data_IF_136724553960
#
_entry.id   IF_136724553960
#
_cell.length_a   1.000
_cell.length_b   1.000
_cell.length_c   1.000
_cell.angle_alpha   90.00
_cell.angle_beta   90.00
_cell.angle_gamma   90.00
#
_symmetry.space_group_name_H-M   'P 1'
#
loop_
_entity.id
_entity.type
_entity.pdbx_description
1 polymer ?
#
# COMPACT_ATOMS: atom_id res chain seq x y z
N UNK A 1 4.08 -23.58 -20.08
CA UNK A 1 3.04 -23.42 -18.86
C UNK A 1 2.61 -22.04 -19.86
N UNK A 2 1.90 -21.94 -20.77
CA UNK A 2 1.47 -20.83 -21.05
C UNK A 2 0.49 -19.64 -20.00
N UNK A 3 1.08 -18.89 -19.38
CA UNK A 3 0.22 -17.29 -18.67
C UNK A 3 -0.55 -16.81 -20.06
N UNK A 4 -2.14 -16.98 -19.27
CA UNK A 4 -2.88 -16.37 -20.18
C UNK A 4 -2.82 -14.66 -20.01
N UNK A 5 -3.27 -13.64 -21.28
CA UNK A 5 -3.15 -12.54 -21.79
C UNK A 5 -3.76 -11.78 -20.21
N UNK A 6 -4.71 -12.85 -19.92
CA UNK A 6 -5.46 -11.89 -18.69
C UNK A 6 -5.15 -11.87 -17.43
N UNK A 7 -4.44 -12.74 -17.11
CA UNK A 7 -3.36 -12.55 -15.99
C UNK A 7 -2.74 -11.98 -15.45
N UNK A 8 -1.51 -11.70 -17.31
CA UNK A 8 -1.13 -10.05 -17.11
C UNK A 8 -1.55 -9.00 -16.69
N UNK A 9 -3.02 -8.87 -17.41
CA UNK A 9 -3.71 -7.42 -17.08
C UNK A 9 -4.32 -7.24 -15.50
N UNK A 10 -4.89 -8.40 -15.48
CA UNK A 10 -4.65 -8.51 -13.24
C UNK A 10 -3.71 -8.04 -13.15
N UNK A 11 -2.67 -8.26 -12.98
CA UNK A 11 -1.29 -7.79 -12.56
C UNK A 11 -0.80 -6.11 -12.47
N UNK A 12 -1.33 -6.00 -13.63
CA UNK A 12 -0.85 -4.67 -14.40
C UNK A 12 -2.03 -3.77 -13.67
N UNK A 13 -3.38 -3.86 -13.57
CA UNK A 13 -4.39 -3.21 -13.14
C UNK A 13 -4.13 -2.94 -11.06
N UNK A 14 -3.91 -3.98 -10.51
CA UNK A 14 -3.60 -3.98 -9.09
C UNK A 14 -2.29 -3.38 -8.86
N UNK A 15 -1.15 -3.07 -9.88
CA UNK A 15 0.09 -2.55 -9.39
C UNK A 15 -0.37 -0.59 -9.52
N UNK A 16 -1.23 0.04 -10.81
CA UNK A 16 -1.15 1.58 -11.09
C UNK A 16 -2.28 2.04 -10.52
N UNK A 17 -3.99 1.09 -10.00
CA UNK A 17 -4.83 1.93 -9.32
C UNK A 17 -4.71 2.96 -8.13
N UNK A 18 -3.25 2.77 -7.47
CA UNK A 18 -3.25 3.20 -6.29
C UNK A 18 -2.40 4.56 -6.48
N UNK A 19 -1.95 4.90 -7.46
CA UNK A 19 -1.35 5.97 -7.90
C UNK A 19 -1.62 7.24 -8.74
N UNK A 20 -1.23 8.65 -8.25
CA UNK A 20 -1.18 9.49 -9.27
C UNK A 20 -2.93 10.17 -9.71
N UNK A 21 -3.20 11.53 -9.06
CA UNK A 21 -4.13 12.43 -9.59
C UNK A 21 -4.15 13.02 -10.32
N UNK A 22 -5.25 13.20 -11.33
CA UNK A 22 -5.80 14.64 -12.02
C UNK A 22 -5.20 14.14 -13.65
N UNK A 23 -6.18 14.59 -14.89
CA UNK A 23 -6.73 14.19 -15.59
C UNK A 23 -6.65 14.57 -16.96
N UNK A 24 -6.32 14.30 -17.81
CA UNK A 24 -6.19 14.15 -19.62
C UNK A 24 -5.91 13.63 -20.44
N UNK A 25 -6.15 12.89 -21.67
CA UNK A 25 -7.17 12.84 -23.01
C UNK A 25 -7.12 11.67 -23.18
N UNK A 26 -8.21 10.81 -23.61
CA UNK A 26 -8.50 10.21 -24.93
C UNK A 26 -9.90 10.57 -25.95
N UNK A 27 -9.70 11.39 -26.52
CA UNK A 27 -11.09 12.01 -27.45
C UNK A 27 -11.15 10.19 -28.15
N UNK A 28 -12.26 9.40 -28.35
CA UNK A 28 -12.63 8.43 -29.04
C UNK A 28 -13.70 9.45 -30.03
N UNK A 29 -13.49 8.82 -31.59
CA UNK A 29 -14.27 9.27 -32.38
C UNK A 29 -14.91 7.69 -32.06
N UNK A 30 -16.28 7.46 -32.75
CA UNK A 30 -17.17 6.42 -33.10
C UNK A 30 -17.50 5.62 -32.28
N UNK A 31 -19.20 6.14 -32.28
CA UNK A 31 -20.21 5.40 -32.28
C UNK A 31 -21.47 5.91 -32.81
N UNK A 32 -21.73 5.42 -34.40
CA UNK A 32 -23.28 5.44 -34.69
C UNK A 32 -23.91 3.80 -34.16
N UNK A 33 -25.02 4.23 -33.45
CA UNK A 33 -26.38 3.87 -33.22
C UNK A 33 -26.27 2.06 -32.83
N UNK A 34 -26.47 2.16 -31.35
CA UNK A 34 -27.83 2.02 -30.72
C UNK A 34 -27.69 3.11 -29.15
N UNK A 35 -29.19 2.71 -29.45
CA UNK A 35 -29.85 4.04 -28.22
C UNK A 35 -29.20 3.56 -26.91
N UNK A 36 -28.07 3.74 -26.18
CA UNK A 36 -27.25 3.44 -24.90
C UNK A 36 -28.72 3.48 -24.25
N UNK A 37 -29.03 2.14 -23.12
CA UNK A 37 -29.61 2.57 -21.37
C UNK A 37 -28.57 2.80 -21.00
N UNK A 38 -28.46 3.46 -19.96
CA UNK A 38 -26.87 4.07 -19.36
C UNK A 38 -26.71 3.34 -18.42
N UNK A 39 -25.39 3.52 -17.53
CA UNK A 39 -24.75 2.34 -17.06
C UNK A 39 -24.82 3.27 -15.24
N UNK A 40 -24.57 4.61 -15.48
CA UNK A 40 -24.05 5.06 -13.97
C UNK A 40 -25.51 6.04 -14.12
N UNK A 41 -25.92 6.68 -12.80
CA UNK A 41 -26.75 7.80 -12.27
C UNK A 41 -26.42 9.05 -12.99
N UNK A 42 -25.12 9.31 -13.67
CA UNK A 42 -24.87 10.32 -14.49
C UNK A 42 -25.11 10.36 -15.63
N UNK A 43 -25.25 9.48 -16.31
CA UNK A 43 -25.58 8.95 -17.34
C UNK A 43 -27.55 8.80 -17.69
N UNK A 44 -28.04 8.31 -16.37
CA UNK A 44 -29.29 8.34 -16.18
C UNK A 44 -29.76 9.56 -15.82
N UNK A 45 -29.47 10.22 -15.51
CA UNK A 45 -29.92 12.04 -15.15
C UNK A 45 -29.05 12.43 -17.09
N UNK A 46 -28.42 12.13 -17.47
CA UNK A 46 -27.98 12.71 -18.60
C UNK A 46 -28.85 12.17 -19.81
N UNK A 47 -29.67 10.47 -19.53
CA UNK A 47 -30.51 10.23 -20.44
C UNK A 47 -31.70 10.90 -20.13
N UNK A 48 -32.50 11.02 -19.10
CA UNK A 48 -33.63 11.51 -18.68
C UNK A 48 -33.43 13.51 -19.00
N UNK A 49 -32.80 14.32 -19.22
CA UNK A 49 -32.70 15.38 -19.04
C UNK A 49 -32.58 15.57 -21.18
N UNK A 50 -31.90 14.64 -21.84
CA UNK A 50 -31.88 14.46 -23.18
C UNK A 50 -33.39 13.90 -23.99
N UNK A 51 -34.25 13.09 -22.68
CA UNK A 51 -35.65 12.50 -22.93
C UNK A 51 -36.51 13.79 -22.49
N UNK A 52 -35.93 14.84 -21.84
CA UNK A 52 -37.07 15.99 -21.43
C UNK A 52 -37.39 16.67 -22.39
N UNK A 53 -38.34 17.21 -22.97
CA UNK A 53 -38.93 18.37 -23.98
C UNK A 53 -38.70 19.07 -22.80
N UNK A 54 -38.20 20.52 -23.43
CA UNK A 54 -37.65 21.87 -23.55
C UNK A 54 -38.98 22.21 -22.72
N UNK A 55 -38.52 23.40 -21.81
CA UNK A 55 -39.37 23.29 -20.58
C UNK A 55 -40.61 24.85 -21.08
N UNK A 56 -41.13 24.51 -21.41
CA UNK A 56 -42.22 25.21 -22.15
C UNK A 56 -43.05 25.14 -20.50
N UNK A 57 -43.14 25.40 -19.47
CA UNK A 57 -44.21 26.38 -18.30
C UNK A 57 -45.24 25.11 -17.98
N UNK A 58 -45.51 23.79 -18.05
CA UNK A 58 -46.10 22.91 -17.55
C UNK A 58 -45.12 21.96 -16.46
N UNK A 59 -44.37 23.03 -15.11
CA UNK A 59 -44.02 22.57 -14.37
C UNK A 59 -45.20 21.30 -13.59
N UNK A 60 -46.00 20.48 -14.33
CA UNK A 60 -46.56 19.16 -13.79
C UNK A 60 -45.84 18.41 -12.62
N UNK A 61 -46.17 18.96 -11.49
CA UNK A 61 -45.47 18.72 -9.94
C UNK A 61 -45.75 16.90 -10.01
N UNK A 62 -44.78 16.26 -10.15
CA UNK A 62 -44.18 15.22 -9.94
C UNK A 62 -45.90 13.86 -9.07
N UNK A 63 -46.65 13.02 -10.00
CA UNK A 63 -47.83 12.95 -9.46
C UNK A 63 -47.46 12.09 -8.18
N UNK A 64 -47.79 12.04 -6.87
CA UNK A 64 -47.51 11.57 -5.65
C UNK A 64 -46.90 10.19 -5.81
N UNK A 65 -48.10 9.47 -6.24
CA UNK A 65 -48.21 8.07 -6.33
C UNK A 65 -47.07 7.52 -7.58
N UNK A 66 -46.41 8.45 -8.57
CA UNK A 66 -45.78 7.53 -9.58
C UNK A 66 -44.47 8.37 -8.75
N UNK A 67 -44.17 9.04 -8.11
CA UNK A 67 -43.00 9.61 -7.49
C UNK A 67 -42.99 8.62 -6.51
N UNK A 68 -43.58 7.75 -5.43
CA UNK A 68 -43.47 6.67 -4.76
C UNK A 68 -43.16 5.59 -5.00
N UNK A 69 -43.89 5.07 -5.94
CA UNK A 69 -42.84 3.98 -7.00
C UNK A 69 -41.67 4.38 -7.82
N UNK A 70 -41.44 5.05 -8.17
CA UNK A 70 -39.85 5.37 -8.18
C UNK A 70 -39.02 5.10 -7.38
N UNK A 71 -39.29 6.28 -6.26
CA UNK A 71 -38.08 5.65 -4.39
C UNK A 71 -38.38 4.22 -4.94
N UNK A 72 -39.63 4.08 -4.56
CA UNK A 72 -39.56 2.38 -4.31
C UNK A 72 -38.63 1.37 -5.10
N UNK A 73 -38.92 1.63 -6.32
CA UNK A 73 -38.02 0.81 -7.87
C UNK A 73 -36.88 0.99 -7.60
N UNK A 74 -36.35 2.54 -7.36
CA UNK A 74 -34.87 2.80 -6.72
C UNK A 74 -34.48 2.31 -5.85
N UNK A 75 -35.05 2.30 -4.70
CA UNK A 75 -34.71 1.65 -3.16
C UNK A 75 -34.53 0.60 -3.34
N UNK A 76 -35.30 -0.64 -3.84
CA UNK A 76 -35.62 -1.72 -4.75
C UNK A 76 -34.39 -2.32 -5.17
N UNK A 77 -33.98 -1.70 -6.02
CA UNK A 77 -32.48 -1.97 -6.53
C UNK A 77 -30.92 -1.20 -6.34
N UNK A 78 -31.27 -0.40 -4.83
CA UNK A 78 -29.90 -0.07 -4.16
C UNK A 78 -30.11 -1.04 -3.14
N UNK A 79 -28.99 -1.80 -3.32
CA UNK A 79 -28.35 -2.58 -1.95
C UNK A 79 -27.77 -1.33 -0.81
N UNK A 80 -28.32 -2.10 0.23
CA UNK A 80 -27.77 -1.23 1.85
C UNK A 80 -26.61 -1.77 1.92
N UNK A 81 -25.55 -1.23 1.33
CA UNK A 81 -24.33 -1.54 1.77
C UNK A 81 -23.91 -1.54 2.73
N UNK A 82 -23.97 -0.71 3.97
CA UNK A 82 -24.02 -0.90 5.64
C UNK A 82 -24.36 -2.11 6.07
N UNK A 83 -26.11 -2.68 5.46
CA UNK A 83 -26.04 -3.61 6.12
C UNK A 83 -25.56 -4.67 5.86
N UNK A 84 -25.56 -4.98 4.73
CA UNK A 84 -24.34 -6.18 3.74
C UNK A 84 -23.17 -5.74 4.72
N UNK A 85 -22.60 -4.99 4.65
CA UNK A 85 -21.11 -4.80 5.42
C UNK A 85 -20.93 -5.34 6.77
N UNK A 86 -22.45 -4.94 7.45
CA UNK A 86 -22.66 -5.36 8.67
C UNK A 86 -22.75 -6.91 8.95
N UNK A 87 -23.66 -7.78 8.02
CA UNK A 87 -23.67 -9.56 8.25
C UNK A 87 -22.35 -9.88 7.86
N UNK A 88 -21.75 -9.42 6.54
CA UNK A 88 -20.33 -9.83 6.66
C UNK A 88 -19.23 -9.47 7.81
N UNK A 89 -19.62 -8.36 8.61
CA UNK A 89 -18.94 -8.34 9.57
C UNK A 89 -19.42 -9.57 11.09
N UNK A 90 -20.47 -9.94 10.79
CA UNK A 90 -21.10 -10.97 12.31
C UNK A 90 -20.63 -11.88 11.40
N UNK A 91 -20.64 -12.83 10.30
CA UNK A 91 -20.36 -13.89 9.95
C UNK A 91 -19.41 -14.03 10.04
N UNK A 92 -18.29 -13.34 9.64
CA UNK A 92 -16.48 -13.76 9.97
C UNK A 92 -16.18 -13.79 11.39
N UNK A 93 -16.92 -12.57 12.59
CA UNK A 93 -16.51 -12.68 13.94
C UNK A 93 -17.34 -14.21 14.70
N UNK A 94 -18.39 -14.43 13.94
CA UNK A 94 -19.06 -15.89 14.57
C UNK A 94 -18.30 -17.40 14.02
N UNK A 95 -17.82 -16.95 12.51
CA UNK A 95 -17.21 -18.14 12.42
C UNK A 95 -16.04 -18.62 12.80
N UNK A 96 -15.22 -17.55 13.09
CA UNK A 96 -13.58 -17.36 13.47
C UNK A 96 -13.90 -17.76 14.90
N UNK A 97 -14.77 -17.65 15.66
CA UNK A 97 -15.62 -17.88 17.14
C UNK A 97 -15.78 -19.00 17.31
N UNK A 98 -16.08 -20.16 16.20
CA UNK A 98 -17.32 -21.18 16.39
C UNK A 98 -16.14 -22.67 16.93
N UNK A 99 -17.02 -23.57 17.30
CA UNK A 99 -16.41 -24.88 17.78
C UNK A 99 -15.77 -25.65 16.62
N UNK A 100 -15.85 -25.05 15.57
CA UNK A 100 -15.39 -26.01 14.24
C UNK A 100 -15.23 -24.62 13.50
N UNK A 101 -13.69 -23.74 13.35
CA UNK A 101 -13.82 -22.73 12.74
C UNK A 101 -13.48 -23.00 11.30
N UNK A 102 -12.47 -24.45 10.82
CA UNK A 102 -11.94 -25.12 9.51
C UNK A 102 -12.94 -25.67 9.30
N UNK A 103 -14.44 -25.72 8.97
CA UNK A 103 -15.61 -26.31 8.03
C UNK A 103 -16.19 -24.59 7.95
N UNK A 104 -15.72 -23.66 7.85
CA UNK A 104 -16.27 -22.16 7.91
C UNK A 104 -15.42 -21.71 7.14
N UNK A 105 -14.09 -21.84 6.39
CA UNK A 105 -13.33 -21.23 5.64
C UNK A 105 -13.42 -20.80 4.18
N UNK A 106 -14.36 -21.78 3.60
CA UNK A 106 -14.58 -20.86 2.55
C UNK A 106 -15.80 -19.78 2.19
N UNK A 107 -16.60 -19.99 3.48
CA UNK A 107 -17.21 -18.85 3.36
C UNK A 107 -16.88 -17.88 4.77
N UNK A 108 -16.09 -17.97 5.35
CA UNK A 108 -15.47 -16.52 6.14
C UNK A 108 -14.15 -15.96 4.86
N UNK A 109 -13.76 -16.90 4.48
CA UNK A 109 -12.83 -16.10 2.71
C UNK A 109 -14.02 -15.66 2.16
N UNK A 110 -15.00 -16.14 1.37
CA UNK A 110 -15.79 -15.34 1.30
C UNK A 110 -16.50 -13.74 1.44
N UNK A 111 -16.81 -13.82 2.84
CA UNK A 111 -17.56 -12.77 3.18
C UNK A 111 -15.75 -11.86 3.64
N UNK A 112 -14.91 -12.22 3.85
CA UNK A 112 -13.24 -11.43 3.76
C UNK A 112 -13.57 -10.69 2.33
N UNK A 113 -13.69 -11.34 1.31
CA UNK A 113 -13.04 -10.72 -0.13
C UNK A 113 -14.57 -9.43 -0.34
N UNK A 114 -15.88 -9.75 -0.09
CA UNK A 114 -16.60 -9.09 -0.10
C UNK A 114 -16.54 -7.99 0.81
N UNK A 115 -15.63 -7.93 2.16
CA UNK A 115 -15.86 -6.78 3.23
C UNK A 115 -14.35 -6.07 2.24
N UNK A 116 -13.30 -6.79 1.31
CA UNK A 116 -11.97 -6.18 1.46
C UNK A 116 -12.82 -5.12 -0.02
N UNK A 117 -13.47 -6.08 -0.82
CA UNK A 117 -14.44 -5.05 -2.33
C UNK A 117 -14.78 -4.30 -1.92
N UNK A 118 -15.86 -4.23 -0.32
CA UNK A 118 -16.64 -2.97 -0.01
C UNK A 118 -15.67 -1.65 0.26
N UNK A 119 -14.43 -2.30 0.64
CA UNK A 119 -13.22 -1.43 1.89
C UNK A 119 -12.98 -0.74 0.61
N UNK A 120 -12.64 -0.80 -0.27
CA UNK A 120 -11.69 -0.07 -1.72
C UNK A 120 -12.28 1.53 -1.59
N UNK A 121 -13.67 1.40 -1.67
CA UNK A 121 -14.61 3.03 -1.22
C UNK A 121 -13.90 3.27 0.37
N UNK A 122 -13.88 4.64 -0.24
CA UNK A 122 -13.04 5.22 1.58
C UNK A 122 -14.30 5.75 1.81
N UNK A 123 -15.55 5.70 1.97
CA UNK A 123 -16.81 6.19 2.31
C UNK A 123 -17.07 4.92 3.09
N UNK A 124 -16.76 3.91 2.39
CA UNK A 124 -17.56 2.36 3.39
C UNK A 124 -16.20 2.14 4.07
N UNK A 125 -15.37 2.12 3.28
CA UNK A 125 -13.81 2.03 4.56
C UNK A 125 -14.55 2.59 6.02
N UNK A 126 -14.87 3.80 5.53
CA UNK A 126 -15.17 4.69 6.94
C UNK A 126 -16.65 4.37 7.99
N UNK A 127 -17.62 3.93 6.92
CA UNK A 127 -18.67 3.20 7.60
C UNK A 127 -18.29 1.26 8.53
N UNK A 128 -17.10 1.33 7.68
CA UNK A 128 -16.92 -0.41 7.88
C UNK A 128 -16.11 -0.10 9.55
N UNK A 129 -15.26 0.81 9.79
CA UNK A 129 -14.68 1.37 11.47
C UNK A 129 -15.98 1.55 12.14
N UNK A 130 -16.99 2.23 11.64
CA UNK A 130 -17.96 2.86 12.36
C UNK A 130 -18.98 1.66 12.80
N UNK A 131 -19.10 0.57 12.22
CA UNK A 131 -20.21 -0.56 12.25
C UNK A 131 -19.36 -2.29 13.28
N UNK A 132 -17.97 -1.87 13.81
CA UNK A 132 -17.73 -2.41 14.53
C UNK A 132 -16.32 -3.34 13.81
N UNK A 133 -16.25 -2.63 12.40
CA UNK A 133 -15.05 -3.64 11.89
C UNK A 133 -13.34 -3.24 12.06
N UNK A 134 -13.34 -2.58 13.18
CA UNK A 134 -12.24 -2.95 13.87
C UNK A 134 -12.10 -3.72 14.84
N UNK A 135 -12.82 -4.02 15.50
CA UNK A 135 -13.28 -5.45 16.69
C UNK A 135 -13.17 -6.72 15.42
N UNK A 136 -13.64 -6.88 14.87
CA UNK A 136 -13.37 -7.63 13.70
C UNK A 136 -11.82 -7.93 13.09
N UNK A 137 -11.07 -7.09 12.72
CA UNK A 137 -9.57 -7.09 12.60
C UNK A 137 -8.78 -7.53 13.89
N UNK A 138 -9.41 -6.76 15.28
CA UNK A 138 -8.36 -7.60 15.82
C UNK A 138 -8.78 -8.85 15.92
N UNK A 139 -9.74 -9.48 16.25
CA UNK A 139 -10.28 -11.00 16.17
C UNK A 139 -9.98 -11.13 15.28
N UNK A 140 -9.19 -10.95 13.76
CA UNK A 140 -8.43 -12.16 12.87
C UNK A 140 -6.77 -11.60 13.43
N UNK A 141 -6.52 -10.28 13.74
CA UNK A 141 -5.19 -10.31 14.11
C UNK A 141 -4.59 -11.08 15.23
N UNK A 142 -5.53 -11.82 15.83
CA UNK A 142 -5.15 -12.57 17.64
C UNK A 142 -5.56 -13.97 17.41
N UNK A 143 -6.48 -14.14 16.52
CA UNK A 143 -6.60 -15.46 15.99
C UNK A 143 -6.09 -16.01 15.13
N UNK A 144 -4.71 -15.49 14.20
CA UNK A 144 -4.61 -15.47 12.99
C UNK A 144 -4.63 -17.09 12.36
N UNK A 145 -4.97 -17.10 11.35
CA UNK A 145 -5.42 -18.65 10.79
C UNK A 145 -4.77 -18.20 9.44
N UNK A 146 -3.89 -19.23 9.20
CA UNK A 146 -3.01 -19.29 7.72
C UNK A 146 -3.94 -19.05 6.94
N UNK A 147 -5.11 -19.22 6.68
CA UNK A 147 -5.83 -18.94 5.54
C UNK A 147 -6.32 -17.75 5.37
N UNK A 148 -6.46 -17.07 6.25
CA UNK A 148 -6.77 -14.98 6.55
C UNK A 148 -5.97 -14.11 6.80
N UNK A 149 -4.51 -14.32 6.83
CA UNK A 149 -3.78 -13.40 7.00
C UNK A 149 -3.28 -12.59 6.11
N UNK A 150 -3.14 -13.07 4.86
CA UNK A 150 -3.15 -12.21 3.40
C UNK A 150 -4.31 -11.33 3.17
N UNK A 151 -5.13 -11.85 3.35
CA UNK A 151 -7.26 -11.06 3.80
C UNK A 151 -7.08 -10.07 4.92
N UNK A 152 -6.59 -10.22 6.00
CA UNK A 152 -6.30 -9.36 7.13
C UNK A 152 -6.06 -8.27 6.91
N UNK A 153 -4.40 -8.40 5.61
CA UNK A 153 -3.29 -7.07 5.86
C UNK A 153 -4.34 -6.67 4.98
N UNK A 154 -4.70 -6.95 3.87
CA UNK A 154 -5.04 -6.50 3.06
C UNK A 154 -6.47 -5.78 3.25
N UNK A 155 -7.52 -5.98 3.82
CA UNK A 155 -8.90 -5.50 4.78
C UNK A 155 -8.08 -4.18 5.54
N UNK A 156 -6.98 -4.56 6.24
CA UNK A 156 -6.28 -3.32 7.39
C UNK A 156 -5.65 -2.26 6.24
N UNK A 157 -4.91 -2.94 5.04
CA UNK A 157 -4.71 -1.44 4.14
C UNK A 157 -5.43 -1.13 3.80
N UNK A 158 -7.10 -1.50 2.90
CA UNK A 158 -7.87 -0.39 2.61
C UNK A 158 -8.35 0.33 3.58
N UNK A 159 -8.34 0.03 4.70
CA UNK A 159 -9.49 1.23 6.08
C UNK A 159 -8.36 2.21 6.14
N UNK A 160 -7.01 2.07 6.42
CA UNK A 160 -6.58 2.86 6.91
C UNK A 160 -5.62 3.70 6.09
N UNK A 161 -5.82 3.39 4.19
CA UNK A 161 -4.74 4.00 3.37
C UNK A 161 -4.64 5.84 3.26
N UNK A 162 -4.26 6.36 2.97
CA UNK A 162 -4.36 8.06 2.71
C UNK A 162 -5.68 8.13 4.42
N UNK A 163 -5.40 7.67 5.10
CA UNK A 163 -6.90 7.85 6.26
C UNK A 163 -6.15 7.88 7.75
N UNK A 164 -5.94 9.36 7.76
CA UNK A 164 -4.81 9.70 8.98
C UNK A 164 -5.66 8.94 10.44
N UNK A 165 -7.38 9.33 10.45
CA UNK A 165 -7.93 9.10 11.91
C UNK A 165 -7.99 7.26 11.72
N UNK A 166 -8.08 6.59 10.85
CA UNK A 166 -8.18 5.59 10.83
C UNK A 166 -6.98 4.93 11.14
N UNK A 167 -5.74 5.52 10.51
CA UNK A 167 -4.26 5.16 10.82
C UNK A 167 -4.11 5.02 12.13
N UNK A 168 -4.84 6.12 13.19
CA UNK A 168 -4.56 6.79 14.59
C UNK A 168 -5.31 5.51 15.23
N UNK A 169 -6.58 5.43 15.05
CA UNK A 169 -7.51 4.54 15.56
C UNK A 169 -6.59 2.72 15.22
N UNK A 170 -6.45 2.52 14.28
CA UNK A 170 -5.30 1.51 14.01
C UNK A 170 -3.92 1.61 15.06
N UNK A 171 -3.80 2.26 15.34
CA UNK A 171 -2.41 2.41 16.02
C UNK A 171 -2.33 1.99 17.71
N UNK A 172 -3.33 2.77 18.22
CA UNK A 172 -4.24 2.72 19.56
C UNK A 172 -4.65 1.89 19.49
N UNK A 173 -5.18 1.13 18.94
CA UNK A 173 -5.69 -0.28 19.31
C UNK A 173 -4.79 -1.47 19.08
N UNK A 174 -2.99 -1.12 19.20
CA UNK A 174 -2.25 -1.68 18.97
C UNK A 174 -1.91 -2.62 17.51
N UNK A 175 -2.97 -2.67 16.42
CA UNK A 175 -2.28 -3.26 15.48
C UNK A 175 -1.34 -3.50 14.53
N UNK A 176 -0.73 -2.36 14.76
CA UNK A 176 0.43 -2.31 14.06
C UNK A 176 1.21 -3.64 14.94
N UNK A 177 1.57 -3.51 16.35
CA UNK A 177 2.13 -4.29 16.70
C UNK A 177 1.89 -5.78 16.63
N UNK A 178 0.22 -6.19 16.36
CA UNK A 178 -0.19 -7.64 16.05
C UNK A 178 0.31 -7.89 14.28
N UNK A 179 0.03 -7.16 13.82
CA UNK A 179 0.65 -7.29 12.27
C UNK A 179 2.08 -7.72 12.10
N UNK A 180 2.75 -6.57 12.81
CA UNK A 180 4.30 -7.02 12.51
C UNK A 180 4.56 -8.42 13.28
N UNK A 181 3.73 -8.62 14.38
CA UNK A 181 4.34 -10.33 14.50
C UNK A 181 4.37 -11.06 13.90
N UNK A 182 2.91 -11.14 13.51
CA UNK A 182 2.15 -12.15 11.94
C UNK A 182 3.37 -11.76 11.26
N UNK A 183 3.56 -10.95 10.41
CA UNK A 183 4.93 -10.98 9.33
C UNK A 183 5.89 -11.59 9.65
N UNK A 184 6.26 -11.57 10.75
CA UNK A 184 7.88 -12.21 11.19
C UNK A 184 7.58 -13.77 11.58
N UNK A 185 6.64 -14.16 11.95
CA UNK A 185 5.81 -15.66 12.14
C UNK A 185 5.86 -16.14 10.98
N UNK A 186 5.54 -15.84 9.96
CA UNK A 186 4.80 -16.22 8.72
C UNK A 186 6.03 -16.37 7.41
N UNK A 187 5.66 -17.86 7.27
CA UNK A 187 6.82 -18.11 5.66
C UNK A 187 6.05 -18.21 4.49
N UNK A 188 4.59 -17.96 4.11
CA UNK A 188 4.05 -18.00 2.75
C UNK A 188 4.08 -16.67 2.74
N UNK A 189 4.67 -16.50 1.55
CA UNK A 189 5.13 -15.00 0.69
C UNK A 189 3.75 -14.57 0.27
N UNK A 190 2.55 -14.77 0.01
CA UNK A 190 1.68 -14.46 0.12
C UNK A 190 1.09 -13.57 1.14
N UNK A 191 0.59 -14.76 2.11
CA UNK A 191 0.38 -14.15 3.47
C UNK A 191 1.21 -12.57 3.89
N UNK A 192 2.68 -12.35 4.04
CA UNK A 192 3.83 -11.98 4.03
C UNK A 192 3.46 -10.39 3.40
N UNK A 193 2.85 -11.15 2.07
CA UNK A 193 2.74 -10.09 1.28
C UNK A 193 1.71 -9.08 1.50
N UNK A 194 0.21 -9.66 2.37
CA UNK A 194 -0.92 -8.75 2.50
C UNK A 194 -0.60 -7.80 3.53
N UNK A 195 0.42 -9.12 4.99
CA UNK A 195 0.48 -8.48 6.63
C UNK A 195 1.54 -6.63 5.45
N UNK A 196 2.41 -6.99 4.79
CA UNK A 196 2.97 -6.10 5.07
C UNK A 196 2.75 -4.77 3.85
N UNK A 197 1.30 -4.84 2.83
CA UNK A 197 0.54 -3.82 2.53
C UNK A 197 -0.07 -3.04 3.84
N UNK A 198 -0.81 -4.16 4.73
CA UNK A 198 -1.19 -3.21 6.24
C UNK A 198 -0.30 -2.43 6.78
N UNK A 199 0.43 -2.82 6.76
CA UNK A 199 1.89 -2.21 7.18
C UNK A 199 2.41 -0.78 6.16
N UNK A 200 2.11 -1.23 5.69
CA UNK A 200 2.76 0.03 4.30
C UNK A 200 1.41 0.76 4.72
N UNK A 201 0.64 0.43 4.21
CA UNK A 201 -0.09 1.95 4.31
C UNK A 201 -0.94 2.57 5.58
N UNK A 202 -0.49 1.73 7.06
CA UNK A 202 -0.66 2.14 8.27
C UNK A 202 0.11 3.53 8.48
N UNK A 203 1.41 2.90 7.98
CA UNK A 203 2.95 3.51 8.23
C UNK A 203 3.12 5.49 7.81
N UNK A 204 2.46 4.94 6.12
CA UNK A 204 2.54 6.13 5.39
C UNK A 204 2.02 7.27 5.63
N UNK A 205 2.58 8.25 5.06
CA UNK A 205 2.03 9.71 5.00
C UNK A 205 1.44 10.17 6.96
N UNK A 206 1.97 9.05 7.24
CA UNK A 206 1.55 9.19 9.18
C UNK A 206 2.79 9.41 9.86
N UNK A 207 3.41 10.72 10.21
CA UNK A 207 4.03 10.73 11.79
C UNK A 207 4.25 10.02 12.75
N UNK A 208 2.87 9.99 13.64
CA UNK A 208 2.30 9.11 14.40
C UNK A 208 2.98 7.74 14.25
N UNK A 209 2.32 7.09 13.04
CA UNK A 209 2.49 5.67 12.80
C UNK A 209 3.90 5.60 12.79
N UNK A 210 4.75 6.39 12.13
CA UNK A 210 5.91 6.18 11.74
C UNK A 210 6.81 6.19 12.99
N UNK A 211 6.33 7.10 13.99
CA UNK A 211 7.10 7.01 15.29
C UNK A 211 6.67 5.79 15.91
N UNK A 212 5.51 5.42 15.88
CA UNK A 212 5.22 4.36 16.65
C UNK A 212 6.18 2.73 15.75
N UNK A 213 6.14 2.75 14.56
CA UNK A 213 6.71 1.92 14.19
C UNK A 213 8.38 1.52 14.28
N UNK A 214 9.15 2.45 14.05
CA UNK A 214 10.31 2.88 15.04
C UNK A 214 10.26 2.40 16.55
N UNK A 215 9.26 2.92 17.26
CA UNK A 215 9.25 2.15 18.68
C UNK A 215 9.04 0.28 18.98
N UNK A 216 8.18 0.34 18.13
CA UNK A 216 7.78 -1.53 17.68
C UNK A 216 9.46 -2.20 17.20
N UNK A 217 10.37 -1.35 16.73
CA UNK A 217 11.43 -2.00 16.16
C UNK A 217 11.22 -2.31 15.01
N UNK A 218 10.30 -1.94 13.92
CA UNK A 218 9.79 -2.19 13.13
C UNK A 218 10.79 -2.64 11.85
N UNK A 219 12.06 -1.46 11.81
CA UNK A 219 13.18 -1.48 11.10
C UNK A 219 13.95 -3.09 10.91
N UNK A 220 14.17 -3.45 12.38
CA UNK A 220 14.94 -4.47 12.82
C UNK A 220 14.49 -5.75 12.36
N UNK A 221 12.95 -5.96 12.52
CA UNK A 221 12.17 -6.93 12.51
C UNK A 221 12.28 -7.14 10.76
N UNK A 222 11.68 -5.74 10.04
CA UNK A 222 11.97 -6.03 8.58
C UNK A 222 13.31 -6.55 8.02
N UNK A 223 14.42 -5.75 8.70
CA UNK A 223 15.66 -6.18 7.79
C UNK A 223 16.04 -7.83 8.30
N UNK A 224 15.71 -8.28 9.79
CA UNK A 224 16.16 -9.50 9.90
C UNK A 224 14.83 -10.58 8.69
N UNK A 225 13.53 -10.41 8.63
CA UNK A 225 12.91 -10.95 8.17
C UNK A 225 13.73 -11.15 6.43
N UNK A 226 14.20 -9.57 5.68
CA UNK A 226 14.77 -9.59 4.64
C UNK A 226 15.88 -10.86 4.53
N UNK A 227 16.99 -10.26 5.22
CA UNK A 227 18.26 -11.26 5.50
C UNK A 227 17.12 -12.82 5.39
N UNK A 228 16.57 -13.53 6.50
CA UNK A 228 15.96 -14.41 6.30
C UNK A 228 15.89 -14.83 4.86
N UNK A 229 14.39 -14.04 4.47
CA UNK A 229 14.17 -14.32 2.80
C UNK A 229 15.13 -14.55 1.75
N UNK A 230 16.36 -13.70 2.01
CA UNK A 230 16.95 -13.59 0.82
C UNK A 230 18.38 -14.87 0.90
N UNK A 231 18.26 -15.55 2.23
CA UNK A 231 19.20 -16.75 2.17
C UNK A 231 18.88 -17.97 2.74
N UNK A 232 17.58 -18.09 2.15
CA UNK A 232 16.52 -19.43 2.11
C UNK A 232 17.15 -19.78 1.18
N UNK A 233 16.69 -21.25 0.95
CA UNK A 233 17.00 -22.22 -0.14
C UNK A 233 15.72 -21.93 -1.10
N UNK A 234 15.05 -21.46 -0.93
CA UNK A 234 13.97 -20.62 -1.53
C UNK A 234 13.39 -19.74 -1.81
N UNK A 235 14.70 -18.72 -1.98
CA UNK A 235 14.77 -17.43 -2.29
C UNK A 235 13.94 -16.66 -3.19
N UNK A 236 13.77 -17.81 -4.53
CA UNK A 236 13.14 -17.06 -5.60
C UNK A 236 11.70 -16.76 -5.27
N UNK A 237 11.23 -17.80 -4.18
CA UNK A 237 9.58 -17.62 -3.79
C UNK A 237 9.23 -16.51 -3.26
N UNK A 238 10.47 -15.57 -2.33
CA UNK A 238 9.97 -14.53 -1.90
C UNK A 238 10.22 -13.40 -2.69
N UNK A 239 11.25 -13.60 -3.95
CA UNK A 239 11.41 -12.47 -4.90
C UNK A 239 10.10 -10.88 -4.87
N UNK A 240 8.89 -11.26 -4.99
CA UNK A 240 7.57 -10.24 -5.22
C UNK A 240 7.85 -9.89 -3.54
N UNK A 241 7.81 -10.59 -2.57
CA UNK A 241 7.30 -10.20 -1.02
C UNK A 241 8.49 -9.33 -0.73
N UNK A 242 10.00 -9.29 -1.21
CA UNK A 242 11.50 -8.68 -1.20
C UNK A 242 11.78 -7.42 -1.83
N UNK A 243 10.53 -7.43 -2.72
CA UNK A 243 11.04 -5.92 -3.69
C UNK A 243 10.11 -5.46 -3.07
N UNK A 244 8.31 -5.45 -2.69
CA UNK A 244 7.56 -4.94 -1.32
C UNK A 244 7.94 -4.34 -0.64
N UNK A 245 9.14 -4.99 0.33
CA UNK A 245 9.73 -4.41 1.20
C UNK A 245 10.47 -3.70 0.72
N UNK A 246 11.38 -3.76 0.28
CA UNK A 246 12.42 -2.85 -0.08
C UNK A 246 11.72 -1.51 -0.74
N UNK A 247 10.39 -1.47 -1.32
CA UNK A 247 9.72 -0.30 -1.81
C UNK A 247 9.55 0.45 -1.13
N UNK A 248 8.70 -0.46 0.17
CA UNK A 248 8.34 0.07 1.31
C UNK A 248 9.28 0.59 2.30
N UNK A 249 10.30 -0.06 2.35
CA UNK A 249 11.86 0.94 2.91
C UNK A 249 11.80 2.31 2.18
N UNK A 250 12.01 2.40 0.46
CA UNK A 250 12.17 3.51 0.34
C UNK A 250 10.98 4.70 0.00
N UNK A 251 9.84 4.23 0.52
CA UNK A 251 8.74 5.37 0.63
C UNK A 251 9.32 5.52 2.05
N UNK A 252 9.35 4.96 3.45
CA UNK A 252 9.50 5.44 4.55
C UNK A 252 11.37 6.56 4.35
N UNK A 253 11.52 5.98 3.55
CA UNK A 253 13.07 7.10 3.43
C UNK A 253 13.36 7.85 2.95
N UNK A 254 11.85 8.59 1.88
CA UNK A 254 11.21 10.04 1.74
C UNK A 254 10.53 10.81 2.44
N UNK A 255 9.92 9.66 3.54
CA UNK A 255 8.60 10.23 4.48
C UNK A 255 9.62 10.46 5.96
N UNK A 256 10.57 9.97 6.29
CA UNK A 256 11.27 10.26 7.94
C UNK A 256 11.68 11.56 7.78
N UNK A 257 11.42 12.39 8.76
CA UNK A 257 11.55 13.73 9.74
C UNK A 257 13.14 13.51 9.89
N UNK A 258 13.91 14.49 9.96
CA UNK A 258 15.15 14.98 10.51
C UNK A 258 15.83 13.88 11.97
N UNK A 259 14.34 14.40 12.57
CA UNK A 259 14.29 13.94 14.26
C UNK A 259 14.46 12.61 14.14
N UNK A 260 13.62 11.73 13.36
CA UNK A 260 13.40 10.51 13.00
C UNK A 260 14.56 9.77 13.24
N UNK A 261 15.18 10.23 12.01
CA UNK A 261 16.64 9.82 11.30
C UNK A 261 17.48 9.78 12.15
N UNK A 262 17.88 10.54 13.10
CA UNK A 262 18.73 11.14 14.35
C UNK A 262 18.31 10.07 15.56
N UNK A 263 17.42 9.54 15.55
CA UNK A 263 16.66 8.47 16.79
C UNK A 263 17.35 7.21 16.06
N UNK A 264 17.24 7.33 14.73
CA UNK A 264 17.66 6.32 13.72
C UNK A 264 19.27 5.88 13.60
N UNK A 265 20.56 6.75 14.23
CA UNK A 265 21.18 7.19 14.14
C UNK A 265 22.19 5.34 14.67
N UNK A 266 21.52 4.79 15.70
CA UNK A 266 22.34 3.54 16.31
C UNK A 266 22.31 2.45 15.51
N UNK A 267 21.33 2.45 14.61
CA UNK A 267 19.76 1.40 13.29
C UNK A 267 20.98 1.24 12.20
N UNK A 268 21.96 2.11 12.10
CA UNK A 268 22.33 2.24 11.01
C UNK A 268 22.09 1.75 9.71
N UNK A 269 20.88 2.77 9.59
CA UNK A 269 20.27 2.65 8.20
C UNK A 269 20.48 2.55 6.77
N UNK A 270 21.70 3.34 6.67
CA UNK A 270 22.20 2.87 5.34
C UNK A 270 23.30 1.81 5.34
N UNK A 271 24.23 1.50 6.45
CA UNK A 271 24.82 0.17 6.55
C UNK A 271 24.01 -0.89 6.30
N UNK A 272 22.62 -0.70 6.73
CA UNK A 272 22.43 -2.20 6.96
C UNK A 272 21.42 -2.46 5.53
N UNK A 273 20.99 -1.43 4.70
CA UNK A 273 20.28 -0.91 2.99
C UNK A 273 21.31 -1.30 2.32
N UNK A 274 22.90 -0.94 2.82
CA UNK A 274 24.01 -1.54 1.84
C UNK A 274 24.14 -3.12 1.77
N UNK A 275 23.99 -3.52 3.32
CA UNK A 275 24.62 -5.18 3.00
C UNK A 275 23.21 -5.93 2.74
N UNK A 276 21.74 -5.33 2.47
CA UNK A 276 21.46 -6.33 1.80
C UNK A 276 21.16 -6.09 0.25
N UNK A 277 21.55 -4.61 -0.55
CA UNK A 277 22.16 -4.89 -1.88
C UNK A 277 23.00 -5.70 -2.24
N UNK A 278 23.75 -6.15 -1.30
CA UNK A 278 24.92 -6.93 -1.59
C UNK A 278 24.68 -8.12 -1.08
N UNK A 279 23.86 -8.46 -0.39
CA UNK A 279 23.34 -9.81 0.21
C UNK A 279 22.10 -10.30 -1.07
N UNK A 280 21.07 -9.53 -1.26
CA UNK A 280 20.08 -9.82 -2.57
C UNK A 280 20.29 -10.61 -4.33
N UNK A 281 19.84 -11.89 -3.66
CA UNK A 281 19.96 -12.60 -5.08
C UNK A 281 19.57 -11.83 -6.19
N UNK A 282 18.70 -11.04 -6.19
CA UNK A 282 18.31 -10.52 -7.42
C UNK A 282 18.17 -9.07 -6.75
N UNK A 283 18.98 -8.03 -7.71
CA UNK A 283 18.68 -6.55 -6.97
C UNK A 283 17.66 -6.10 -7.06
N UNK A 284 17.43 -5.17 -6.37
CA UNK A 284 16.17 -4.70 -5.96
C UNK A 284 16.72 -2.68 -6.25
N UNK A 285 15.93 -2.47 -6.96
CA UNK A 285 16.31 -0.83 -7.81
C UNK A 285 15.89 0.28 -6.45
N UNK A 286 14.63 -0.06 -5.72
CA UNK A 286 14.34 0.05 -4.46
C UNK A 286 15.27 0.89 -3.20
N UNK A 287 16.32 -0.61 -2.94
CA UNK A 287 17.35 -0.51 -2.13
C UNK A 287 18.63 0.81 -2.10
N UNK A 288 18.47 0.32 -3.82
CA UNK A 288 19.75 1.56 -4.60
C UNK A 288 19.33 2.85 -4.23
N UNK A 289 17.74 3.13 -4.55
CA UNK A 289 17.22 4.68 -4.97
C UNK A 289 17.20 5.02 -3.49
N UNK A 290 16.94 4.26 -2.20
CA UNK A 290 16.90 4.81 -1.00
C UNK A 290 18.13 4.72 -0.39
N UNK A 291 19.21 4.16 -0.64
CA UNK A 291 20.85 4.07 -0.29
C UNK A 291 20.99 5.49 -0.90
N UNK A 292 20.75 5.69 -2.16
CA UNK A 292 21.52 7.01 -2.48
C UNK A 292 20.60 8.33 -2.50
N UNK A 293 19.74 7.93 -1.70
CA UNK A 293 18.88 9.24 -0.97
C UNK A 293 19.20 9.16 -0.02
N UNK A 294 19.79 9.02 0.94
CA UNK A 294 20.12 8.65 2.56
C UNK A 294 21.26 9.41 2.72
N UNK A 295 22.24 8.90 1.29
CA UNK A 295 23.81 9.82 1.38
C UNK A 295 23.99 10.72 0.93
N UNK A 296 22.77 11.04 -0.09
CA UNK A 296 22.61 12.31 -0.79
C UNK A 296 22.62 13.93 0.28
N UNK A 297 21.90 13.14 1.58
CA UNK A 297 21.00 14.35 2.55
C UNK A 297 19.56 14.48 1.53
N UNK A 298 18.80 14.69 3.08
CA UNK A 298 17.56 14.60 2.34
C UNK A 298 16.70 15.66 2.67
N UNK A 299 15.69 16.19 2.21
CA UNK A 299 14.54 16.83 2.37
C UNK A 299 13.15 16.12 2.50
N UNK A 300 12.65 16.09 3.62
CA UNK A 300 11.32 15.52 3.94
C UNK A 300 10.62 16.04 2.70
N UNK A 301 9.64 14.83 2.06
CA UNK A 301 8.41 16.09 0.82
C UNK A 301 7.43 15.70 1.01
N UNK A 302 6.88 14.47 1.55
CA UNK A 302 5.65 14.03 1.98
C UNK A 302 4.52 14.64 3.23
N UNK A 303 5.65 14.53 4.17
CA UNK A 303 4.48 14.80 5.66
C UNK A 303 4.78 16.73 5.71
N UNK A 304 6.46 16.39 5.42
CA UNK A 304 6.31 18.41 5.74
C UNK A 304 7.28 18.92 4.75
N UNK A 305 6.58 19.78 3.59
CA UNK A 305 7.00 20.11 2.50
C UNK A 305 8.25 20.86 2.94
N UNK A 306 9.69 20.93 2.10
CA UNK A 306 10.41 21.67 2.25
C UNK A 306 10.28 23.71 2.57
N UNK A 307 10.95 23.86 3.82
CA UNK A 307 10.86 24.89 3.96
C UNK A 307 11.12 26.15 2.75
N UNK A 308 10.50 27.28 2.78
CA UNK A 308 11.06 27.92 2.01
C UNK A 308 11.83 28.99 2.40
N UNK A 309 13.42 29.57 2.02
CA UNK A 309 13.50 28.52 0.92
C UNK A 309 14.17 27.22 1.27
N UNK A 310 14.31 25.93 0.16
CA UNK A 310 14.95 25.18 0.65
C UNK A 310 16.22 24.98 0.86
N UNK A 311 16.16 24.35 1.72
CA UNK A 311 17.47 24.36 2.75
C UNK A 311 19.03 23.87 2.09
N UNK A 312 19.75 24.55 2.03
CA UNK A 312 21.41 24.58 1.32
C UNK A 312 21.46 22.71 1.65
N UNK A 313 21.64 22.29 0.39
CA UNK A 313 22.29 20.88 0.61
C UNK A 313 23.53 20.27 1.13
N UNK A 314 24.38 21.50 1.92
CA UNK A 314 25.03 21.44 2.83
C UNK A 314 24.77 20.82 4.40
N UNK A 315 23.25 21.63 4.71
CA UNK A 315 22.47 21.65 6.31
C UNK A 315 21.86 20.40 5.91
N UNK A 316 21.65 19.66 4.78
CA UNK A 316 20.82 17.91 5.04
C UNK A 316 21.28 16.97 5.83
N UNK A 317 20.43 16.56 6.53
CA UNK A 317 21.13 15.17 7.35
C UNK A 317 21.51 14.30 6.38
N UNK A 318 22.82 13.72 6.28
CA UNK A 318 23.43 12.50 5.58
C UNK A 318 23.42 11.41 6.67
N UNK A 319 23.10 9.86 5.96
CA UNK A 319 23.28 8.99 6.84
C UNK A 319 24.47 8.27 6.20
N UNK A 320 25.85 8.68 6.72
CA UNK A 320 26.97 7.29 6.07
C UNK A 320 27.00 5.97 6.40
N UNK A 321 28.18 6.01 5.43
CA UNK A 321 28.11 4.31 5.09
C UNK A 321 29.69 4.17 5.84
N UNK A 322 29.94 2.60 6.05
CA UNK A 322 31.57 2.56 6.18
C UNK A 322 32.42 2.17 4.75
N UNK A 323 33.73 2.55 4.85
CA UNK A 323 34.27 2.50 3.88
C UNK A 323 34.32 1.09 3.03
N UNK A 324 34.36 0.24 4.04
CA UNK A 324 34.09 -1.80 3.23
C UNK A 324 33.24 -1.78 2.51
N UNK A 325 31.88 -1.20 3.36
CA UNK A 325 30.61 -1.01 2.17
C UNK A 325 30.66 0.06 1.30
N UNK A 326 31.14 0.65 1.38
CA UNK A 326 31.24 1.77 0.09
C UNK A 326 31.99 0.76 -1.23
N UNK A 327 33.18 0.50 -0.80
CA UNK A 327 34.50 -0.32 -1.70
C UNK A 327 33.75 -1.38 -2.54
N UNK A 328 32.80 -2.02 -1.35
CA UNK A 328 32.06 -3.20 -1.95
C UNK A 328 30.86 -2.84 -2.75
N UNK A 329 30.19 -2.32 -2.48
CA UNK A 329 29.18 -1.59 -3.59
C UNK A 329 29.57 -0.86 -4.77
N UNK A 330 30.81 -0.30 -4.71
CA UNK A 330 31.17 -0.04 -6.04
C UNK A 330 31.71 -1.15 -7.14
N UNK A 331 32.38 -1.93 -6.05
CA UNK A 331 33.05 -3.35 -6.99
C UNK A 331 31.07 -3.93 -7.94
N UNK A 332 30.42 -4.33 -6.43
CA UNK A 332 29.11 -4.80 -7.17
C UNK A 332 28.10 -3.85 -8.20
N UNK A 333 28.49 -2.50 -8.09
CA UNK A 333 27.86 -1.98 -9.36
C UNK A 333 28.42 -2.01 -10.60
N UNK A 334 29.75 -3.10 -10.51
CA UNK A 334 30.16 -3.44 -12.22
C UNK A 334 29.52 -4.59 -12.44
N UNK A 335 29.46 -5.36 -11.59
CA UNK A 335 28.67 -6.61 -11.48
C UNK A 335 28.04 -6.93 -12.89
N UNK A 336 27.78 -7.88 -13.14
CA UNK A 336 26.69 -8.25 -14.52
C UNK A 336 25.08 -8.43 -13.90
N UNK A 337 24.67 -8.51 -12.70
CA UNK A 337 23.89 -8.14 -11.93
C UNK A 337 23.12 -6.86 -12.07
N UNK A 338 24.19 -5.79 -11.43
CA UNK A 338 24.01 -4.68 -11.45
C UNK A 338 23.87 -3.89 -12.69
N UNK A 339 24.42 -4.60 -13.75
CA UNK A 339 24.16 -3.76 -14.72
C UNK A 339 22.78 -3.58 -15.67
N UNK A 340 22.38 -5.03 -15.54
CA UNK A 340 20.90 -5.32 -15.72
C UNK A 340 20.22 -4.19 -15.55
N UNK A 341 19.40 -3.99 -17.00
CA UNK A 341 18.68 -2.53 -17.12
C UNK A 341 17.53 -3.02 -16.88
N UNK A 342 17.08 -4.00 -17.17
CA UNK A 342 15.93 -4.69 -16.56
C UNK A 342 15.56 -4.92 -14.93
N UNK A 343 16.26 -4.62 -14.17
CA UNK A 343 16.12 -4.90 -12.50
C UNK A 343 16.81 -3.63 -12.03
N UNK A 344 18.05 -3.03 -12.46
CA UNK A 344 18.19 -1.71 -12.16
C UNK A 344 18.54 -0.52 -12.87
N UNK A 345 17.47 0.63 -13.00
CA UNK A 345 17.91 1.52 -13.79
C UNK A 345 18.92 2.20 -14.14
N UNK A 346 19.65 2.70 -15.19
CA UNK A 346 20.98 3.71 -15.21
C UNK A 346 20.75 4.75 -14.59
N UNK A 347 19.79 5.68 -14.50
CA UNK A 347 19.47 6.54 -13.23
C UNK A 347 20.15 6.34 -11.63
N UNK A 348 19.43 5.13 -11.64
CA UNK A 348 19.32 4.49 -10.12
C UNK A 348 21.13 4.41 -9.86
N UNK A 349 21.69 3.72 -10.80
CA UNK A 349 22.94 2.99 -10.66
C UNK A 349 23.91 4.51 -10.78
N UNK A 350 23.40 5.46 -11.62
CA UNK A 350 24.71 6.73 -11.85
C UNK A 350 24.38 7.63 -11.19
N UNK A 351 22.85 7.45 -9.97
CA UNK A 351 22.92 8.21 -9.26
C UNK A 351 23.94 7.65 -7.83
N UNK A 352 23.33 6.48 -7.56
CA UNK A 352 24.17 5.75 -6.18
C UNK A 352 26.10 6.01 -6.62
N UNK A 353 26.43 5.82 -7.84
CA UNK A 353 27.76 5.75 -8.10
C UNK A 353 28.18 7.07 -7.95
N UNK A 354 27.64 8.25 -8.32
CA UNK A 354 28.34 9.59 -7.73
C UNK A 354 28.30 9.78 -6.54
N UNK A 355 27.15 9.61 -5.58
CA UNK A 355 27.04 9.97 -4.64
C UNK A 355 28.23 9.06 -3.56
N UNK A 356 28.66 7.78 -3.81
CA UNK A 356 29.47 6.99 -3.53
C UNK A 356 30.80 7.48 -4.30
N UNK A 357 30.76 8.54 -4.82
CA UNK A 357 32.15 8.70 -5.31
C UNK A 357 32.55 9.86 -4.24
N UNK A 358 31.43 10.86 -3.94
CA UNK A 358 31.52 12.49 -3.97
C UNK A 358 31.62 12.31 -2.08
N UNK A 359 31.52 10.97 -1.48
CA UNK A 359 31.62 10.51 -0.02
C UNK A 359 33.32 10.74 0.63
N UNK A 360 34.04 10.71 -0.77
CA UNK A 360 35.45 10.50 0.04
C UNK A 360 35.75 12.03 0.06
N UNK A 361 35.17 13.21 -0.58
CA UNK A 361 35.68 14.81 -0.60
C UNK A 361 35.29 14.74 1.23
N UNK A 362 34.13 14.82 1.69
CA UNK A 362 33.51 15.10 2.92
C UNK A 362 34.54 14.49 3.89
N UNK A 363 35.35 13.62 4.34
CA UNK A 363 36.05 13.40 5.33
C UNK A 363 37.68 13.86 5.57
N UNK A 364 37.51 14.22 4.07
CA UNK A 364 39.30 14.92 4.51
C UNK A 364 38.99 16.57 4.40
N UNK A 365 38.11 16.47 4.93
CA UNK A 365 38.11 18.36 6.07
C UNK A 365 37.83 18.19 6.85
#
# INVERSE_FOLDING_TARGET
MQLNMRDLVLLLQYSLHFFVGSPWEVLVLTTLTMSRVPHDLKGLLQFCLDAGSDPTNDNESMDPERSLWLRQALESMTVDLAAEMRKRIATVIQNISSADPKSLVEETTSALDDLIDFTEDVNLADIFLKIGGITLLKGLLVFPSADYRAQSGMLLSNIVQNHEEAQKVAINENLLNLVLQLLIDDTDPGNMSGLLSGISSLIRGNELSQKRFIQCKGFDRLFELLQKTSRSNEQEKYERFNEKASFFIYCLCQELSEEQLVNLKDFQLSERIAQLILLFHLPSEFLVKALALLLKGRVSTLINPPPDPVPDPSSLVKVPISEDSRKRLLDWLKSPKAQDETLISLEARKDLTNVLLQTVDSLCN
#
